data_IF_430742629425
#
_entry.id   IF_430742629425
#
_cell.length_a   1.000
_cell.length_b   1.000
_cell.length_c   1.000
_cell.angle_alpha   90.00
_cell.angle_beta   90.00
_cell.angle_gamma   90.00
#
_symmetry.space_group_name_H-M   'P 1'
#
loop_
_entity.id
_entity.type
_entity.pdbx_description
1 polymer ?
#
# COMPACT_ATOMS: atom_id res chain seq x y z
N UNK A 1 6.48 -1.33 4.87
CA UNK A 1 5.64 -0.24 3.44
C UNK A 1 4.17 -1.10 4.29
N UNK A 2 3.10 -0.31 5.19
CA UNK A 2 1.57 -0.42 5.06
C UNK A 2 1.08 0.54 4.19
N UNK A 3 0.41 0.34 3.45
CA UNK A 3 -0.58 1.14 2.56
C UNK A 3 -1.69 1.88 3.41
N UNK A 4 -2.10 1.75 4.59
CA UNK A 4 -3.35 2.27 5.43
C UNK A 4 -2.43 3.16 6.57
N UNK A 5 -1.41 2.81 6.57
CA UNK A 5 -0.31 4.12 7.53
C UNK A 5 0.01 5.00 6.85
N UNK A 6 0.77 4.65 5.26
CA UNK A 6 1.02 5.79 4.12
C UNK A 6 0.25 7.00 3.84
N UNK A 7 -1.18 6.44 3.63
CA UNK A 7 -2.17 7.07 2.94
C UNK A 7 -2.89 8.04 4.11
N UNK A 8 -3.04 7.55 5.60
CA UNK A 8 -3.05 8.41 6.37
C UNK A 8 -2.20 9.18 6.97
N UNK A 9 -0.98 9.36 6.88
CA UNK A 9 -0.05 10.13 7.42
C UNK A 9 1.14 9.21 8.54
N UNK A 10 0.32 8.04 8.90
CA UNK A 10 1.03 7.53 10.10
C UNK A 10 2.01 6.80 10.08
N UNK A 11 2.59 6.72 8.81
CA UNK A 11 3.88 5.92 8.63
C UNK A 11 5.34 6.16 9.54
N UNK A 12 5.46 7.49 9.99
CA UNK A 12 6.47 7.84 11.30
C UNK A 12 7.54 8.34 10.24
N UNK A 13 8.97 7.58 10.82
CA UNK A 13 10.26 8.02 9.83
C UNK A 13 10.13 7.07 8.29
N UNK A 14 9.29 6.38 7.75
CA UNK A 14 9.42 5.97 6.58
C UNK A 14 8.32 6.48 5.56
N UNK A 15 7.47 7.59 6.56
CA UNK A 15 6.15 8.37 5.34
C UNK A 15 6.54 8.98 3.89
N UNK A 16 5.84 8.31 3.13
CA UNK A 16 6.12 8.60 1.78
C UNK A 16 5.05 10.01 1.30
N UNK A 17 5.45 11.37 1.62
CA UNK A 17 5.12 12.18 1.28
C UNK A 17 4.22 12.48 -0.04
N UNK A 18 2.97 13.17 0.59
CA UNK A 18 1.83 13.41 -0.67
C UNK A 18 1.03 11.81 -0.87
N UNK A 19 1.60 10.88 -0.45
CA UNK A 19 0.60 9.42 -0.02
C UNK A 19 -0.82 9.51 -0.40
N UNK A 20 -1.77 9.55 -1.02
CA UNK A 20 -3.01 9.33 -0.96
C UNK A 20 -3.73 8.39 -1.94
N UNK A 21 -3.07 7.47 -2.52
CA UNK A 21 -3.61 6.14 -3.14
C UNK A 21 -2.04 5.49 -3.06
N UNK A 22 -2.35 4.31 -2.50
CA UNK A 22 -1.31 3.22 -2.70
C UNK A 22 -1.95 1.86 -3.00
N UNK A 23 -0.82 0.94 -4.02
CA UNK A 23 -1.69 0.02 -4.55
C UNK A 23 -0.83 -1.12 -3.98
N UNK A 24 -0.79 -2.27 -3.29
CA UNK A 24 -0.01 -3.37 -2.89
C UNK A 24 -0.27 -4.50 -4.05
N UNK A 25 0.49 -5.57 -4.53
CA UNK A 25 0.47 -6.36 -4.84
C UNK A 25 1.17 -7.69 -4.34
N UNK A 26 0.54 -8.81 -4.27
CA UNK A 26 0.94 -10.09 -3.24
C UNK A 26 0.81 -11.16 -4.54
N UNK A 27 1.69 -11.81 -4.82
CA UNK A 27 2.44 -12.90 -5.73
C UNK A 27 2.51 -13.80 -4.55
N UNK A 28 1.89 -15.20 -5.31
CA UNK A 28 1.88 -16.20 -4.40
C UNK A 28 2.41 -17.34 -6.24
N UNK A 29 3.56 -18.56 -5.68
CA UNK A 29 3.89 -19.37 -6.48
C UNK A 29 4.57 -18.55 -7.37
N UNK A 30 4.80 -19.20 -8.56
CA UNK A 30 5.55 -18.60 -9.65
C UNK A 30 3.68 -17.59 -10.15
N UNK A 31 3.57 -16.64 -10.07
CA UNK A 31 2.82 -16.15 -10.72
C UNK A 31 1.26 -16.58 -10.74
N UNK A 32 0.99 -17.74 -9.65
CA UNK A 32 -0.09 -18.45 -9.48
C UNK A 32 -1.50 -18.40 -9.16
N UNK A 33 -1.59 -17.19 -8.04
CA UNK A 33 -1.64 -16.47 -7.34
C UNK A 33 -1.75 -14.93 -7.56
N UNK A 34 -2.46 -13.89 -7.29
CA UNK A 34 -2.58 -12.49 -7.55
C UNK A 34 -3.38 -12.10 -6.93
N UNK A 35 -2.93 -10.90 -5.85
CA UNK A 35 -3.97 -10.08 -5.16
C UNK A 35 -4.03 -8.92 -5.37
N UNK A 36 -4.57 -8.00 -5.89
CA UNK A 36 -4.73 -6.59 -6.03
C UNK A 36 -5.51 -5.98 -4.24
N UNK A 37 -4.51 -4.56 -4.13
CA UNK A 37 -5.49 -4.07 -3.29
C UNK A 37 -5.02 -2.39 -3.28
N UNK A 38 -5.85 -1.52 -3.16
CA UNK A 38 -5.76 -0.39 -3.74
C UNK A 38 -6.64 0.36 -2.26
N UNK A 39 -5.54 1.19 -1.62
CA UNK A 39 -6.31 2.03 -0.23
C UNK A 39 -5.83 3.39 -0.58
N UNK A 40 -7.13 4.14 -0.33
CA UNK A 40 -7.11 5.86 -0.45
C UNK A 40 -7.67 6.73 0.05
N UNK A 41 -7.83 7.78 0.60
CA UNK A 41 -8.19 8.49 1.37
C UNK A 41 -9.04 9.37 0.60
N UNK A 42 -9.96 9.72 1.24
CA UNK A 42 -11.26 11.19 0.71
C UNK A 42 -11.20 12.29 0.99
#
# INVERSE_FOLDING_TARGET
LDAARQVRGAAGDNQIEGARTIQTLNLGGSATTVVSLVVGVC
#
